data_IF_740113022602
#
_entry.id   IF_740113022602
#
_cell.length_a   1.000
_cell.length_b   1.000
_cell.length_c   1.000
_cell.angle_alpha   90.00
_cell.angle_beta   90.00
_cell.angle_gamma   90.00
#
_symmetry.space_group_name_H-M   'P 1'
#
loop_
_entity.id
_entity.type
_entity.pdbx_description
1 polymer ?
#
# COMPACT_ATOMS: atom_id res chain seq x y z
N UNK A 1 -16.87 1.31 -2.79
CA UNK A 1 -17.05 2.89 -2.83
C UNK A 1 -16.20 3.47 -1.82
N UNK A 2 -16.52 3.07 -1.00
CA UNK A 2 -14.87 4.26 -0.22
C UNK A 2 -13.84 4.62 -1.21
N UNK A 3 -13.23 4.13 -1.85
CA UNK A 3 -12.47 4.92 -2.54
C UNK A 3 -12.59 5.93 -3.96
N UNK A 4 -14.04 5.70 -4.34
CA UNK A 4 -14.58 6.49 -5.17
C UNK A 4 -14.48 8.19 -4.39
N UNK A 5 -15.25 7.26 -2.72
CA UNK A 5 -15.76 8.95 -2.45
C UNK A 5 -14.60 9.54 -2.11
N UNK A 6 -13.44 8.93 -1.25
CA UNK A 6 -12.02 9.88 -0.60
C UNK A 6 -11.40 10.29 -1.57
N UNK A 7 -11.30 10.28 -2.94
CA UNK A 7 -10.03 10.42 -4.02
C UNK A 7 -10.54 10.40 -5.36
N UNK A 8 -12.21 10.23 -5.81
CA UNK A 8 -12.78 9.86 -6.77
C UNK A 8 -11.93 9.16 -7.70
N UNK A 9 -11.00 8.29 -7.43
CA UNK A 9 -10.31 7.37 -8.33
C UNK A 9 -10.19 5.69 -7.36
N UNK A 10 -9.67 4.74 -8.67
CA UNK A 10 -9.96 3.43 -7.67
C UNK A 10 -8.28 3.83 -7.18
N UNK A 11 -8.05 3.15 -6.35
CA UNK A 11 -6.47 3.13 -5.26
C UNK A 11 -5.34 2.51 -6.26
N UNK A 12 -5.44 1.58 -7.47
CA UNK A 12 -4.62 1.41 -8.76
C UNK A 12 -4.27 2.63 -9.22
N UNK A 13 -5.19 3.71 -9.54
CA UNK A 13 -4.80 4.93 -10.41
C UNK A 13 -4.20 6.07 -9.14
N UNK A 14 -3.76 5.66 -7.47
CA UNK A 14 -3.70 7.03 -7.34
C UNK A 14 -2.27 7.11 -8.01
N UNK A 15 -1.66 8.59 -7.98
CA UNK A 15 -0.37 8.88 -8.06
C UNK A 15 0.35 9.37 -6.66
N UNK A 16 1.43 9.85 -7.37
CA UNK A 16 2.41 9.93 -6.41
C UNK A 16 2.19 10.87 -5.04
N UNK A 17 1.29 11.63 -4.99
CA UNK A 17 0.97 12.90 -3.76
C UNK A 17 -0.28 12.55 -3.18
N UNK A 18 -1.19 11.23 -4.03
CA UNK A 18 -2.39 10.29 -3.44
C UNK A 18 -1.13 9.27 -2.83
N UNK A 19 -0.83 8.32 -3.17
CA UNK A 19 0.16 7.15 -2.49
C UNK A 19 0.67 8.07 -0.84
N UNK A 20 1.02 9.14 -1.23
CA UNK A 20 1.69 10.08 0.20
C UNK A 20 0.36 10.29 1.20
N UNK A 21 -0.71 10.47 0.86
CA UNK A 21 -1.75 11.27 1.75
C UNK A 21 -2.84 10.39 1.63
N UNK A 22 -2.86 9.08 0.97
CA UNK A 22 -3.72 7.94 1.31
C UNK A 22 -3.58 6.71 1.79
N UNK A 23 -2.11 6.51 1.91
CA UNK A 23 -1.02 5.16 2.37
C UNK A 23 0.02 5.62 3.32
N UNK A 24 -0.66 6.82 4.06
CA UNK A 24 -0.35 7.01 5.57
C UNK A 24 0.21 5.64 6.20
N UNK A 25 1.33 5.38 6.75
CA UNK A 25 2.13 4.47 8.00
C UNK A 25 2.10 5.21 9.04
N UNK A 26 2.13 4.51 10.17
CA UNK A 26 2.97 4.49 11.49
C UNK A 26 4.42 4.46 10.88
N UNK A 27 5.21 5.63 12.46
CA UNK A 27 6.76 5.54 12.00
C UNK A 27 7.03 3.94 12.41
N UNK A 28 7.03 3.16 12.99
CA UNK A 28 7.25 1.52 12.91
C UNK A 28 6.90 1.04 11.85
N UNK A 29 5.81 1.29 11.19
CA UNK A 29 5.54 0.51 10.38
C UNK A 29 5.85 1.20 8.37
N UNK A 30 6.38 1.92 8.66
CA UNK A 30 7.68 2.70 7.57
C UNK A 30 8.50 1.62 7.60
N UNK A 31 9.36 1.90 8.97
CA UNK A 31 10.85 1.28 9.21
C UNK A 31 10.24 -0.36 8.65
N UNK A 32 9.48 -1.11 9.09
CA UNK A 32 9.15 -1.85 9.13
C UNK A 32 9.17 -2.37 7.59
N UNK A 33 8.47 -1.78 6.60
CA UNK A 33 8.03 -2.08 5.11
C UNK A 33 9.32 -1.45 4.65
N UNK A 34 10.33 -0.50 4.85
CA UNK A 34 11.24 -0.22 4.51
C UNK A 34 12.41 -1.64 4.30
N UNK A 35 12.64 -2.44 5.61
CA UNK A 35 13.47 -3.46 5.92
C UNK A 35 12.89 -4.51 5.00
N UNK A 36 11.61 -4.73 5.10
CA UNK A 36 10.98 -5.40 4.00
C UNK A 36 11.22 -5.15 2.16
N UNK A 37 11.37 -4.43 1.89
CA UNK A 37 11.54 -3.86 0.62
C UNK A 37 13.21 -3.90 0.63
N UNK A 38 13.75 -3.65 1.18
CA UNK A 38 15.45 -3.88 0.90
C UNK A 38 16.01 -5.38 1.36
N UNK A 39 15.05 -5.86 1.87
CA UNK A 39 15.49 -7.50 1.89
C UNK A 39 14.90 -8.48 0.99
N UNK A 40 13.99 -8.01 0.12
CA UNK A 40 13.42 -8.53 -1.08
C UNK A 40 13.81 -7.63 -2.69
N UNK A 41 14.88 -6.97 -1.97
CA UNK A 41 15.43 -6.32 -3.20
C UNK A 41 14.14 -5.34 -4.16
N UNK A 42 12.93 -4.97 -3.47
CA UNK A 42 11.69 -4.08 -4.20
C UNK A 42 13.02 -2.63 -4.77
N UNK A 43 12.16 -2.74 -5.89
CA UNK A 43 12.23 -1.29 -6.17
C UNK A 43 11.42 0.05 -6.08
N UNK A 44 11.49 1.30 -5.56
CA UNK A 44 10.52 2.28 -5.47
C UNK A 44 9.43 2.21 -6.28
N UNK A 45 8.89 1.58 -7.27
CA UNK A 45 8.15 1.36 -8.27
C UNK A 45 7.12 0.12 -7.50
N UNK A 46 7.84 -1.03 -7.09
CA UNK A 46 7.16 -2.00 -6.81
C UNK A 46 6.61 -1.85 -5.59
N UNK A 47 7.18 -1.12 -4.46
CA UNK A 47 7.23 -0.86 -3.04
C UNK A 47 5.44 0.21 -3.52
N UNK A 48 5.73 1.25 -4.09
CA UNK A 48 4.16 2.31 -4.17
C UNK A 48 3.23 1.14 -4.75
N UNK A 49 3.77 0.40 -5.51
CA UNK A 49 2.19 -0.81 -5.75
C UNK A 49 1.85 -1.24 -4.98
N UNK A 50 2.67 -1.80 -3.92
CA UNK A 50 2.55 -2.62 -2.58
C UNK A 50 1.86 -1.81 -1.76
N UNK A 51 2.27 -0.50 -1.71
CA UNK A 51 1.26 0.28 -0.71
C UNK A 51 -0.30 0.87 -1.37
N UNK A 52 -0.53 1.12 -2.72
CA UNK A 52 -1.85 0.71 -3.32
C UNK A 52 -2.33 -0.64 -3.17
N UNK A 53 -2.29 -1.72 -3.25
CA UNK A 53 -2.62 -2.76 -2.50
C UNK A 53 -2.98 -3.13 -0.99
N UNK A 54 -2.02 -2.88 -0.21
CA UNK A 54 -2.23 -2.46 1.12
C UNK A 54 -3.66 -1.87 1.85
N UNK A 55 -3.58 -0.38 0.69
CA UNK A 55 -4.56 0.19 0.59
C UNK A 55 -5.46 -0.08 0.56
N UNK A 56 -5.98 -0.89 -0.69
CA UNK A 56 -7.13 -1.93 -1.32
C UNK A 56 -7.28 -2.80 0.00
N UNK A 57 -6.78 -3.56 0.31
CA UNK A 57 -7.15 -4.51 1.26
C UNK A 57 -7.28 -3.97 2.74
N UNK A 58 -7.10 -2.84 3.48
CA UNK A 58 -7.94 -1.97 4.31
C UNK A 58 -9.06 -1.25 3.84
N UNK A 59 -9.40 -0.66 2.89
CA UNK A 59 -10.41 -0.48 1.73
C UNK A 59 -11.77 -2.14 2.10
N UNK A 60 -10.90 -2.86 1.57
CA UNK A 60 -11.99 -4.28 2.07
C UNK A 60 -12.20 -4.23 3.29
N UNK A 61 -11.30 -4.59 4.35
CA UNK A 61 -11.52 -4.69 5.44
C UNK A 61 -12.40 -3.57 6.37
N UNK A 62 -12.90 -2.65 5.29
CA UNK A 62 -13.81 -1.21 5.85
C UNK A 62 -12.95 -0.68 7.50
N UNK A 63 -11.30 -0.83 7.23
CA UNK A 63 -10.20 0.32 7.78
C UNK A 63 -9.85 0.98 7.51
N UNK A 64 -10.20 2.36 8.08
CA UNK A 64 -9.29 3.39 7.81
C UNK A 64 -7.38 3.74 7.47
N UNK A 65 -7.43 2.96 8.66
CA UNK A 65 -5.87 3.14 8.53
C UNK A 65 -5.22 1.40 7.74
N UNK A 66 -3.60 1.66 7.28
CA UNK A 66 -3.09 0.77 6.73
C UNK A 66 -2.56 0.16 7.91
N UNK A 67 -2.72 -1.34 8.12
CA UNK A 67 -2.05 -1.96 9.21
C UNK A 67 -1.17 -2.50 9.02
N UNK A 68 0.18 -3.16 9.98
CA UNK A 68 0.71 -3.92 9.17
C UNK A 68 0.41 -5.29 8.25
N UNK A 69 -0.75 -5.72 8.96
CA UNK A 69 -1.18 -7.01 8.16
C UNK A 69 -1.26 -6.90 6.54
N UNK A 70 -2.11 -5.64 7.04
CA UNK A 70 -2.33 -5.44 5.06
C UNK A 70 -0.94 -5.03 4.30
N UNK A 71 0.38 -4.79 4.90
CA UNK A 71 1.22 -4.84 4.13
C UNK A 71 2.02 -6.05 3.92
N UNK A 72 1.68 -6.71 4.87
CA UNK A 72 2.61 -8.16 4.66
C UNK A 72 1.97 -9.09 3.68
N UNK A 73 0.20 -8.54 3.98
CA UNK A 73 -0.67 -9.56 2.98
C UNK A 73 -0.23 -9.00 1.43
N UNK A 74 0.00 -7.42 1.58
CA UNK A 74 0.00 -7.28 -0.34
C UNK A 74 1.44 -7.96 -0.48
N UNK A 75 2.56 -7.94 0.38
CA UNK A 75 4.09 -8.45 -0.09
C UNK A 75 3.97 -9.62 -0.58
N UNK A 76 2.86 -10.42 -0.03
CA UNK A 76 3.14 -11.92 -0.51
C UNK A 76 1.88 -11.82 -1.46
N UNK A 77 1.03 -11.04 -2.10
CA UNK A 77 0.76 -10.79 -3.32
C UNK A 77 1.32 -10.24 -4.72
N UNK A 78 2.56 -10.59 -4.12
CA UNK A 78 3.55 -9.57 -4.88
C UNK A 78 3.39 -10.52 -6.65
N UNK A 79 3.01 -9.26 -7.18
CA UNK A 79 2.36 -9.67 -8.39
C UNK A 79 3.38 -10.11 -9.35
N UNK A 80 3.47 -11.22 -9.82
CA UNK A 80 4.09 -11.76 -10.73
C UNK A 80 4.27 -11.02 -11.97
N UNK A 81 5.71 -10.05 -11.89
CA UNK A 81 5.76 -8.88 -12.86
C UNK A 81 6.42 -9.96 -13.71
N UNK A 82 5.76 -10.53 -14.86
CA UNK A 82 6.27 -10.92 -16.52
C UNK A 82 5.85 -9.76 -17.11
#
# INVERSE_FOLDING_TARGET
>A
ERQLQRQGCANAFLDLPGVRSQCRLSAVDNTWLETACERMGLSLRAAHRLLKVARTLADLEQVDAIERKHLAEALQYRPVSG
#
